data_IF_074562608510
#
_entry.id   IF_074562608510
#
_cell.length_a   1.000
_cell.length_b   1.000
_cell.length_c   1.000
_cell.angle_alpha   90.00
_cell.angle_beta   90.00
_cell.angle_gamma   90.00
#
_symmetry.space_group_name_H-M   'P 1'
#
loop_
_entity.id
_entity.type
_entity.pdbx_description
1 polymer ?
#
# COMPACT_ATOMS: atom_id res chain seq x y z
N UNK A 1 -9.20 24.78 -0.68
CA UNK A 1 -9.77 23.69 -1.45
C UNK A 1 -9.34 22.30 -0.49
N UNK A 2 -10.26 21.44 -0.65
CA UNK A 2 -10.03 20.32 0.59
C UNK A 2 -9.54 19.59 0.26
N UNK A 3 -7.75 19.77 0.76
CA UNK A 3 -6.23 18.73 0.51
C UNK A 3 -6.56 17.38 0.74
N UNK A 4 -8.15 16.76 1.10
CA UNK A 4 -8.01 15.18 1.08
C UNK A 4 -7.75 14.64 -0.11
N UNK A 5 -7.17 13.31 -0.19
CA UNK A 5 -7.19 12.68 -1.10
C UNK A 5 -7.87 10.89 -0.81
N UNK A 6 -8.17 10.50 -0.06
CA UNK A 6 -8.90 9.56 0.59
C UNK A 6 -9.61 10.17 1.77
N UNK A 7 -10.86 9.51 1.82
CA UNK A 7 -11.87 9.83 2.75
C UNK A 7 -12.86 8.46 2.64
N UNK A 8 -12.92 7.65 4.21
CA UNK A 8 -13.54 6.70 4.59
C UNK A 8 -14.19 7.52 5.71
N UNK A 9 -15.80 6.86 5.91
CA UNK A 9 -16.78 7.30 6.63
C UNK A 9 -17.62 5.74 7.04
N UNK A 10 -17.46 5.21 8.39
CA UNK A 10 -18.33 4.08 9.09
C UNK A 10 -18.27 3.00 8.04
N UNK A 11 -16.64 2.76 7.63
CA UNK A 11 -16.60 1.81 6.42
C UNK A 11 -16.51 0.38 7.65
N UNK A 12 -17.10 -0.90 7.16
CA UNK A 12 -17.52 -1.95 8.03
C UNK A 12 -16.77 -3.09 6.88
N UNK A 13 -16.55 -4.62 7.55
CA UNK A 13 -16.59 -5.20 6.74
C UNK A 13 -16.54 -6.55 7.42
N UNK A 14 -17.15 -7.69 6.83
CA UNK A 14 -17.45 -8.53 7.53
C UNK A 14 -17.27 -10.60 6.73
N UNK A 15 -16.75 -11.15 7.31
CA UNK A 15 -17.01 -12.32 5.92
C UNK A 15 -17.53 -13.56 7.00
N UNK A 16 -18.67 -13.86 6.36
CA UNK A 16 -19.42 -14.90 7.29
C UNK A 16 -20.08 -14.84 8.43
N UNK A 17 -20.58 -13.43 8.94
CA UNK A 17 -20.88 -13.21 10.01
C UNK A 17 -19.66 -12.97 11.16
N UNK A 18 -17.89 -12.63 10.79
CA UNK A 18 -16.98 -12.38 11.52
C UNK A 18 -17.04 -10.74 11.11
N UNK A 19 -17.19 -9.95 11.78
CA UNK A 19 -16.96 -8.63 11.86
C UNK A 19 -15.11 -8.28 12.13
N UNK A 20 -14.54 -7.52 10.70
CA UNK A 20 -13.43 -7.25 10.77
C UNK A 20 -13.18 -5.82 10.84
N UNK A 21 -13.84 -5.13 9.98
CA UNK A 21 -13.78 -3.92 10.04
C UNK A 21 -15.01 -3.59 11.04
N UNK A 22 -15.04 -2.59 11.53
CA UNK A 22 -15.91 -2.10 12.43
C UNK A 22 -16.51 -0.64 12.80
N UNK A 23 -16.32 0.20 11.34
CA UNK A 23 -17.08 1.41 11.40
C UNK A 23 -15.42 2.09 11.60
N UNK A 24 -14.66 2.06 10.19
CA UNK A 24 -13.29 2.74 9.98
C UNK A 24 -13.89 4.25 9.32
N UNK A 25 -13.63 5.21 10.51
CA UNK A 25 -13.56 6.89 9.57
C UNK A 25 -11.70 6.85 9.89
N UNK A 26 -11.27 7.55 8.46
CA UNK A 26 -9.78 7.66 8.31
C UNK A 26 -10.04 8.94 7.24
N UNK A 27 -8.85 9.67 7.42
CA UNK A 27 -8.77 10.79 6.21
C UNK A 27 -7.11 10.88 6.01
N UNK A 28 -6.95 11.69 4.69
CA UNK A 28 -5.40 10.84 3.87
C UNK A 28 -5.35 12.28 3.19
N UNK A 29 -4.53 13.04 3.43
CA UNK A 29 -4.13 14.48 2.63
C UNK A 29 -3.46 13.84 1.35
N UNK A 30 -3.48 14.95 -0.06
CA UNK A 30 -2.71 14.94 -1.36
C UNK A 30 -1.05 14.89 -0.81
N UNK A 31 -0.10 13.82 -1.12
CA UNK A 31 0.89 13.87 -0.99
C UNK A 31 1.56 13.17 0.57
N UNK A 32 0.40 13.39 1.69
CA UNK A 32 0.65 12.50 2.73
C UNK A 32 1.15 10.68 2.58
N UNK A 33 2.36 10.80 3.66
CA UNK A 33 2.45 9.78 3.82
C UNK A 33 2.10 9.08 5.21
N UNK A 34 0.72 8.09 5.70
CA UNK A 34 0.92 7.74 6.47
C UNK A 34 0.88 6.18 6.43
N UNK A 35 1.35 5.84 7.82
CA UNK A 35 1.74 4.82 8.12
C UNK A 35 0.42 3.77 9.38
N UNK A 36 0.06 2.51 8.87
CA UNK A 36 -0.88 2.08 9.79
C UNK A 36 -0.31 0.91 10.40
N UNK A 37 -0.40 1.27 11.51
CA UNK A 37 0.16 0.33 12.47
C UNK A 37 -1.01 -0.85 12.94
N UNK A 38 -0.58 -1.73 13.54
CA UNK A 38 -1.46 -2.85 14.64
C UNK A 38 -1.38 -4.16 14.36
N UNK A 39 -2.08 -5.08 15.28
CA UNK A 39 -1.40 -6.49 15.57
C UNK A 39 -2.08 -7.25 14.90
N UNK A 40 -1.43 -8.29 14.29
CA UNK A 40 -1.83 -9.13 13.18
C UNK A 40 -3.37 -9.25 13.11
N UNK A 41 -4.17 -9.28 12.69
CA UNK A 41 -5.71 -9.21 12.20
C UNK A 41 -6.79 -8.58 13.13
N UNK A 42 -5.33 -7.44 13.04
CA UNK A 42 -6.61 -6.24 13.25
C UNK A 42 -7.13 -5.88 12.43
N UNK A 43 -7.32 -6.08 10.92
CA UNK A 43 -7.67 -5.71 9.66
C UNK A 43 -7.21 -4.89 8.43
N UNK A 44 -5.77 -5.03 8.73
CA UNK A 44 -5.09 -3.63 7.81
C UNK A 44 -4.73 -4.29 6.66
N UNK A 45 -4.52 -5.59 6.30
CA UNK A 45 -4.95 -6.03 5.18
C UNK A 45 -5.62 -5.86 4.46
N UNK A 46 -7.39 -6.00 5.18
CA UNK A 46 -8.81 -6.10 4.71
C UNK A 46 -8.96 -4.77 4.61
N UNK A 47 -8.57 -3.31 4.88
CA UNK A 47 -8.80 -2.13 4.46
C UNK A 47 -8.08 -1.91 3.47
N UNK A 48 -6.48 -2.37 3.36
CA UNK A 48 -5.96 -1.97 1.72
C UNK A 48 -6.58 -2.96 0.71
N UNK A 49 -7.01 -3.96 1.04
CA UNK A 49 -7.84 -4.80 -0.30
C UNK A 49 -8.97 -3.92 -0.39
N UNK A 50 -9.72 -3.28 0.55
CA UNK A 50 -11.12 -2.47 0.32
C UNK A 50 -10.46 -1.50 -0.29
N UNK A 51 -9.50 -0.60 -0.47
CA UNK A 51 -9.33 0.75 -1.16
C UNK A 51 -8.12 0.12 -2.47
N UNK A 52 -7.96 -0.76 -2.22
CA UNK A 52 -7.43 -1.16 -3.76
C UNK A 52 -8.65 -1.76 -4.75
N UNK A 53 -10.25 -1.90 -4.41
CA UNK A 53 -10.88 -2.51 -5.08
C UNK A 53 -11.13 -4.08 -5.07
N UNK A 54 -10.14 -4.41 -4.24
CA UNK A 54 -10.48 -6.08 -4.31
C UNK A 54 -11.46 -7.02 -3.73
N UNK A 55 -12.05 -6.14 -2.15
CA UNK A 55 -13.09 -6.82 -1.93
C UNK A 55 -14.09 -5.55 -1.70
N UNK A 56 -15.12 -5.83 -1.45
CA UNK A 56 -16.56 -4.72 -1.25
C UNK A 56 -16.08 -4.33 0.09
N UNK A 57 -16.46 -3.40 0.69
CA UNK A 57 -17.35 -3.05 2.04
C UNK A 57 -18.37 -3.63 2.14
N UNK A 58 -18.94 -3.94 3.62
CA UNK A 58 -20.52 -4.50 4.34
C UNK A 58 -21.27 -3.43 4.24
N UNK A 59 -20.47 -1.94 4.70
CA UNK A 59 -20.88 -1.18 5.01
C UNK A 59 -20.20 0.26 5.06
N UNK A 60 -20.69 1.23 4.91
CA UNK A 60 -20.15 2.63 5.02
C UNK A 60 -19.81 2.89 3.89
N UNK A 61 -18.50 4.22 3.50
CA UNK A 61 -18.15 4.74 2.26
C UNK A 61 -16.67 4.72 2.39
N UNK A 62 -16.23 4.84 0.96
CA UNK A 62 -14.41 5.94 1.03
C UNK A 62 -14.56 6.30 -0.30
N UNK A 63 -13.78 7.53 -0.28
CA UNK A 63 -13.39 7.86 -1.34
C UNK A 63 -12.21 8.23 -2.04
N UNK A 64 -11.69 7.44 -2.79
CA UNK A 64 -10.20 8.24 -3.51
C UNK A 64 -10.54 9.32 -4.76
N UNK A 65 -9.59 10.28 -4.37
CA UNK A 65 -9.80 11.80 -5.11
C UNK A 65 -11.21 12.17 -5.13
N UNK A 66 -11.96 11.80 -4.64
CA UNK A 66 -13.47 12.14 -4.62
C UNK A 66 -14.19 11.14 -5.29
N UNK A 67 -13.60 10.19 -5.74
CA UNK A 67 -14.90 9.11 -6.67
C UNK A 67 -14.86 7.86 -5.57
N UNK A 68 -15.93 7.45 -5.75
CA UNK A 68 -16.22 6.19 -4.89
C UNK A 68 -16.04 4.64 -5.41
N UNK A 69 -15.10 3.85 -4.58
CA UNK A 69 -14.46 2.86 -4.19
C UNK A 69 -15.43 1.48 -5.02
N UNK A 70 -16.39 2.31 -4.51
CA UNK A 70 -17.84 0.86 -5.34
C UNK A 70 -17.99 1.35 -6.18
N UNK A 71 -18.66 2.74 -7.12
CA UNK A 71 -19.37 2.71 -8.02
C UNK A 71 -18.90 3.31 -9.39
N UNK A 72 -17.60 4.12 -8.81
CA UNK A 72 -16.09 4.14 -9.30
C UNK A 72 -14.97 2.82 -9.54
N UNK A 73 -15.42 2.00 -9.37
CA UNK A 73 -13.90 1.19 -8.94
C UNK A 73 -12.99 0.94 -10.39
N UNK A 74 -13.41 0.98 -11.77
CA UNK A 74 -13.04 1.10 -12.97
C UNK A 74 -11.50 2.64 -12.45
N UNK A 75 -12.21 3.69 -12.23
CA UNK A 75 -11.09 4.61 -11.88
C UNK A 75 -10.37 4.91 -11.15
N UNK A 76 -10.96 4.08 -9.62
CA UNK A 76 -10.32 4.21 -8.59
C UNK A 76 -9.40 3.02 -8.66
N UNK A 77 -9.31 1.96 -9.45
CA UNK A 77 -7.83 1.22 -9.79
C UNK A 77 -7.11 1.59 -10.78
N UNK A 78 -7.25 2.68 -11.79
CA UNK A 78 -6.54 3.24 -12.01
C UNK A 78 -5.59 4.46 -11.27
N UNK A 79 -5.88 4.97 -10.01
CA UNK A 79 -5.60 5.61 -9.59
C UNK A 79 -4.16 5.13 -8.67
N UNK A 80 -4.38 3.54 -7.74
CA UNK A 80 -4.20 3.08 -7.14
C UNK A 80 -3.20 2.15 -7.35
N UNK A 81 -2.15 1.85 -7.13
CA UNK A 81 -1.49 0.91 -7.48
C UNK A 81 -0.87 0.35 -5.96
N UNK A 82 -0.98 -1.71 -5.42
CA UNK A 82 -1.26 -1.93 -4.60
C UNK A 82 0.08 -3.04 -4.56
N UNK A 83 0.56 -3.10 -3.58
CA UNK A 83 1.80 -3.89 -2.83
C UNK A 83 1.12 -4.77 -1.69
N UNK A 84 0.44 -6.08 -2.24
CA UNK A 84 0.12 -7.22 -1.47
C UNK A 84 1.14 -7.62 -0.59
N UNK A 85 1.04 -8.68 0.59
CA UNK A 85 1.94 -9.55 1.55
C UNK A 85 2.08 -10.84 0.06
N UNK A 86 0.93 -11.32 -0.86
CA UNK A 86 0.49 -12.02 -2.21
C UNK A 86 0.96 -11.00 -3.04
N UNK A 87 2.19 -11.63 -3.74
CA UNK A 87 2.59 -10.59 -4.65
C UNK A 87 1.60 -10.23 -5.87
N UNK A 88 0.79 -11.47 -6.69
CA UNK A 88 -0.32 -11.09 -7.61
C UNK A 88 0.67 -11.17 -9.09
N UNK A 89 0.98 -12.02 -8.65
CA UNK A 89 2.28 -11.91 -10.11
C UNK A 89 2.00 -13.22 -10.51
N UNK A 90 2.14 -13.66 -11.98
CA UNK A 90 2.32 -14.77 -12.25
C UNK A 90 3.50 -15.72 -12.33
N UNK A 91 3.51 -16.80 -11.70
CA UNK A 91 4.84 -17.64 -11.95
C UNK A 91 5.55 -18.13 -12.86
N UNK A 92 5.09 -18.30 -13.85
CA UNK A 92 5.23 -18.74 -15.16
C UNK A 92 5.59 -17.83 -16.20
N UNK A 93 5.27 -16.57 -15.87
CA UNK A 93 5.62 -15.53 -16.56
C UNK A 93 6.90 -15.10 -16.73
N UNK A 94 7.77 -14.56 -17.30
CA UNK A 94 9.07 -13.49 -16.92
C UNK A 94 8.59 -12.72 -16.22
N UNK A 95 9.63 -11.57 -15.88
CA UNK A 95 9.68 -10.68 -14.98
C UNK A 95 8.88 -9.43 -15.79
N UNK A 96 9.51 -9.63 -17.12
CA UNK A 96 9.30 -8.70 -18.47
C UNK A 96 7.39 -8.90 -18.83
N UNK A 97 7.43 -9.92 -18.68
CA UNK A 97 5.99 -10.44 -19.47
C UNK A 97 4.87 -10.02 -18.36
N UNK A 98 5.02 -10.21 -16.78
CA UNK A 98 3.87 -9.56 -15.99
C UNK A 98 4.30 -8.04 -16.34
N UNK A 99 5.21 -7.49 -16.22
CA UNK A 99 4.85 -6.32 -16.37
C UNK A 99 3.73 -5.47 -17.76
N UNK A 100 4.44 -6.34 -19.06
CA UNK A 100 3.61 -6.30 -20.11
C UNK A 100 2.10 -6.73 -19.96
N UNK A 101 1.81 -7.85 -19.16
CA UNK A 101 0.51 -7.88 -19.03
C UNK A 101 -0.69 -7.07 -18.09
N UNK A 102 0.53 -6.72 -17.14
CA UNK A 102 -0.21 -5.84 -16.27
C UNK A 102 -0.55 -4.12 -16.88
N UNK A 103 0.63 -3.60 -17.47
CA UNK A 103 0.53 -2.71 -18.68
C UNK A 103 -0.29 -2.41 -19.42
N UNK A 104 -1.19 -3.62 -20.24
CA UNK A 104 -2.27 -3.77 -21.06
C UNK A 104 -2.86 -3.50 -20.60
N UNK A 105 -3.10 -4.33 -19.19
CA UNK A 105 -4.73 -4.18 -18.01
C UNK A 105 -5.00 -2.69 -18.28
N UNK A 106 -3.77 -2.03 -17.33
CA UNK A 106 -4.23 -0.45 -17.30
C UNK A 106 -3.93 0.59 -18.38
N UNK A 107 -3.88 -0.24 -19.72
CA UNK A 107 -3.37 0.83 -21.28
C UNK A 107 -2.40 1.60 -20.97
N UNK A 108 -1.48 1.22 -20.33
CA UNK A 108 -0.17 2.19 -20.14
C UNK A 108 0.39 2.22 -21.55
N UNK A 109 0.73 3.42 -21.83
CA UNK A 109 1.19 3.91 -23.35
C UNK A 109 2.76 3.33 -23.14
N UNK A 110 3.25 3.00 -24.37
CA UNK A 110 4.64 2.62 -24.51
C UNK A 110 5.49 1.54 -23.59
N UNK A 111 4.44 0.74 -23.01
CA UNK A 111 4.31 -0.28 -21.79
C UNK A 111 5.89 -0.66 -21.86
N UNK A 112 6.48 -1.59 -23.05
CA UNK A 112 7.94 -1.74 -23.06
C UNK A 112 8.90 -1.29 -22.41
N UNK A 113 9.20 0.57 -22.58
CA UNK A 113 9.80 1.42 -22.56
C UNK A 113 9.67 1.50 -20.72
N UNK A 114 8.31 1.63 -20.22
CA UNK A 114 7.97 2.26 -19.04
C UNK A 114 8.43 0.13 -17.67
N UNK A 115 8.33 -0.64 -18.41
CA UNK A 115 8.82 -1.95 -17.54
C UNK A 115 9.75 -2.01 -17.68
N UNK A 116 10.92 -1.63 -18.70
CA UNK A 116 12.37 -1.69 -18.50
C UNK A 116 13.07 -0.69 -17.87
N UNK A 117 12.10 0.30 -17.54
CA UNK A 117 12.63 1.43 -16.93
C UNK A 117 12.10 0.96 -15.32
N UNK A 118 11.06 0.80 -14.97
CA UNK A 118 10.71 -0.06 -13.82
C UNK A 118 11.68 -1.42 -13.15
N UNK A 119 11.81 -1.82 -14.07
CA UNK A 119 13.06 -2.78 -13.72
C UNK A 119 14.24 -2.76 -13.86
N UNK A 120 14.42 -1.34 -14.07
CA UNK A 120 15.85 -1.33 -14.18
C UNK A 120 16.11 -0.20 -12.27
N UNK A 121 14.72 0.31 -12.20
CA UNK A 121 14.51 0.71 -10.67
C UNK A 121 14.84 0.26 -9.55
N UNK A 122 13.91 -0.82 -10.08
CA UNK A 122 13.94 -2.06 -9.24
C UNK A 122 15.21 -2.85 -8.94
N UNK A 123 16.36 -2.67 -9.54
CA UNK A 123 17.66 -3.45 -9.59
C UNK A 123 17.41 -4.97 -10.09
N UNK A 124 16.41 -5.50 -11.09
CA UNK A 124 16.24 -6.40 -12.01
C UNK A 124 16.28 -6.36 -13.20
N UNK A 125 17.08 -5.90 -14.33
CA UNK A 125 17.40 -5.32 -14.99
C UNK A 125 18.06 -6.08 -15.79
N UNK A 126 19.01 -7.09 -15.03
CA UNK A 126 19.60 -8.40 -15.71
C UNK A 126 18.73 -9.73 -15.60
N UNK A 127 17.66 -9.47 -14.95
CA UNK A 127 16.60 -10.61 -14.80
C UNK A 127 15.25 -10.92 -15.61
N UNK A 128 15.17 -9.84 -16.59
CA UNK A 128 14.62 -9.46 -17.17
C UNK A 128 13.57 -10.34 -17.70
N UNK A 129 14.41 -11.62 -18.76
CA UNK A 129 14.14 -12.74 -19.11
C UNK A 129 13.47 -14.00 -17.87
N UNK A 130 14.24 -13.91 -17.20
CA UNK A 130 13.93 -15.40 -15.87
C UNK A 130 12.56 -15.21 -15.52
N UNK A 131 11.65 -16.44 -15.13
CA UNK A 131 10.69 -16.25 -14.30
C UNK A 131 10.35 -15.97 -13.10
N UNK A 132 9.12 -16.13 -13.29
CA UNK A 132 9.17 -15.33 -10.97
C UNK A 132 9.05 -16.21 -10.32
N UNK A 133 8.97 -17.12 -10.92
CA UNK A 133 8.90 -18.73 -10.06
C UNK A 133 10.54 -18.87 -9.65
N UNK A 134 11.64 -18.76 -10.24
CA UNK A 134 12.96 -18.80 -9.69
C UNK A 134 13.59 -17.42 -8.83
N UNK A 135 12.73 -16.11 -8.79
CA UNK A 135 13.31 -14.84 -7.71
C UNK A 135 13.41 -15.44 -6.81
N UNK A 136 14.31 -14.40 -5.66
CA UNK A 136 14.08 -14.97 -4.41
C UNK A 136 13.01 -14.05 -4.03
N UNK A 137 12.77 -13.87 -2.72
CA UNK A 137 11.35 -12.96 -1.85
C UNK A 137 11.27 -11.83 -1.85
N UNK A 138 12.66 -11.26 -2.06
CA UNK A 138 13.41 -10.19 -1.93
C UNK A 138 13.25 -9.41 -3.51
N UNK A 139 13.37 -10.18 -4.49
CA UNK A 139 13.47 -9.92 -5.73
C UNK A 139 11.70 -9.39 -6.51
N UNK A 140 10.63 -11.06 -6.12
CA UNK A 140 9.39 -10.91 -6.38
C UNK A 140 8.76 -9.84 -5.61
N UNK A 141 9.36 -8.93 -4.36
CA UNK A 141 8.66 -7.97 -3.77
C UNK A 141 9.09 -6.77 -4.44
N UNK A 142 10.21 -6.22 -4.92
CA UNK A 142 10.68 -5.32 -5.90
C UNK A 142 9.99 -5.65 -7.28
N UNK A 143 9.63 -6.65 -7.51
CA UNK A 143 8.79 -6.68 -9.11
C UNK A 143 7.68 -6.25 -8.90
N UNK A 144 7.29 -6.34 -7.45
CA UNK A 144 5.42 -6.46 -7.04
C UNK A 144 5.58 -4.36 -6.86
N UNK A 145 6.45 -4.09 -6.13
CA UNK A 145 6.49 -2.59 -6.44
C UNK A 145 6.56 -2.04 -7.58
N UNK A 146 7.14 -2.59 -8.85
CA UNK A 146 7.09 -2.00 -10.17
C UNK A 146 6.46 -2.33 -11.04
N UNK A 147 5.50 -3.61 -10.35
CA UNK A 147 3.93 -3.75 -10.84
C UNK A 147 3.07 -2.50 -10.63
N UNK A 148 3.18 -1.88 -9.34
CA UNK A 148 2.07 -1.45 -8.96
C UNK A 148 2.70 -0.10 -9.13
N UNK A 149 3.62 0.36 -9.68
CA UNK A 149 4.34 1.34 -10.07
C UNK A 149 3.93 2.04 -11.84
N UNK A 150 3.50 0.84 -12.11
CA UNK A 150 3.14 0.61 -13.77
C UNK A 150 2.69 1.46 -14.27
N UNK A 151 1.06 2.01 -13.69
CA UNK A 151 0.36 2.93 -14.32
C UNK A 151 0.40 4.06 -13.78
N UNK A 152 1.63 4.86 -12.97
CA UNK A 152 1.88 5.93 -12.13
C UNK A 152 0.64 5.83 -11.52
N UNK A 153 0.35 5.63 -10.26
CA UNK A 153 -1.13 6.00 -9.61
C UNK A 153 -0.38 7.20 -8.51
N UNK A 154 -1.73 7.24 -8.55
CA UNK A 154 -1.78 8.49 -7.60
C UNK A 154 -1.73 8.19 -5.67
N UNK A 155 -1.97 7.18 -5.78
CA UNK A 155 -1.79 6.64 -4.39
C UNK A 155 -1.06 4.95 -4.10
N UNK A 156 -0.35 4.66 -3.56
CA UNK A 156 0.38 3.46 -2.81
C UNK A 156 -0.15 2.82 -1.46
N UNK A 157 -0.44 1.71 -2.12
CA UNK A 157 -1.01 0.74 -0.67
C UNK A 157 0.01 0.20 -0.58
N UNK A 158 0.65 -0.32 0.26
CA UNK A 158 1.46 -1.32 0.82
C UNK A 158 1.55 -1.98 2.07
N UNK A 159 1.24 -3.43 1.47
CA UNK A 159 1.10 -4.03 2.97
C UNK A 159 2.19 -4.84 3.04
N UNK A 160 3.05 -4.25 4.63
CA UNK A 160 4.20 -4.54 4.57
C UNK A 160 5.53 -4.51 3.85
N UNK A 161 5.85 -3.49 3.35
CA UNK A 161 6.06 -3.12 2.09
C UNK A 161 7.94 -4.09 2.17
N UNK A 162 8.29 -3.81 3.47
CA UNK A 162 9.90 -4.12 3.89
C UNK A 162 10.12 -5.68 3.84
N UNK A 163 8.87 -6.67 3.96
CA UNK A 163 9.25 -8.03 4.69
C UNK A 163 10.01 -8.63 3.65
N UNK A 164 11.29 -9.46 4.17
CA UNK A 164 12.17 -10.18 3.49
C UNK A 164 13.02 -9.70 2.67
N UNK A 165 13.39 -8.37 2.40
CA UNK A 165 14.30 -7.37 2.04
C UNK A 165 15.76 -7.54 2.92
N UNK A 166 16.65 -7.63 2.15
CA UNK A 166 17.88 -6.98 2.85
C UNK A 166 17.94 -5.38 2.82
N UNK A 167 19.19 -5.18 3.06
CA UNK A 167 19.28 -3.88 3.41
C UNK A 167 19.86 -3.03 2.20
N UNK A 168 20.17 -3.48 1.20
CA UNK A 168 19.68 -3.09 -0.35
C UNK A 168 18.60 -2.40 -0.96
N UNK A 169 17.64 -3.33 -0.54
CA UNK A 169 16.25 -4.17 -1.13
C UNK A 169 15.37 -2.65 -0.17
N UNK A 170 15.75 -2.81 1.18
CA UNK A 170 14.78 -1.19 1.57
C UNK A 170 14.92 -0.63 1.15
N UNK A 171 16.60 0.21 0.89
CA UNK A 171 16.96 1.05 0.59
C UNK A 171 16.36 1.61 -0.94
N UNK A 172 16.23 0.90 -1.93
CA UNK A 172 15.95 0.92 -3.26
C UNK A 172 14.45 1.10 -2.93
N UNK A 173 13.72 0.84 -2.06
CA UNK A 173 12.73 0.79 -2.09
C UNK A 173 12.07 2.46 -1.35
N UNK A 174 12.79 2.47 -0.41
CA UNK A 174 12.29 3.88 0.22
C UNK A 174 12.79 4.87 -0.66
N UNK A 175 14.04 5.01 -1.89
CA UNK A 175 14.52 5.63 -2.46
C UNK A 175 13.09 5.97 -4.12
N UNK A 176 12.22 4.33 -4.36
CA UNK A 176 11.47 4.63 -4.83
C UNK A 176 9.77 5.59 -4.55
N UNK A 177 9.44 5.61 -3.22
CA UNK A 177 8.57 5.78 -2.33
C UNK A 177 8.83 7.36 -1.99
N UNK A 178 9.91 7.58 -1.69
CA UNK A 178 10.41 9.11 -1.67
C UNK A 178 10.18 9.97 -3.11
N UNK A 179 10.73 9.28 -4.39
CA UNK A 179 10.40 9.15 -5.79
C UNK A 179 9.41 9.54 -5.87
N UNK A 180 8.28 8.69 -5.54
CA UNK A 180 6.97 9.08 -5.71
C UNK A 180 5.77 10.14 -5.21
N UNK A 181 6.44 10.06 -4.11
CA UNK A 181 5.84 11.44 -2.75
C UNK A 181 6.13 12.70 -3.61
N UNK A 182 7.87 13.07 -3.88
CA UNK A 182 8.16 13.86 -4.98
C UNK A 182 7.04 14.36 -5.84
N UNK A 183 6.67 13.71 -6.70
CA UNK A 183 5.49 13.49 -7.98
C UNK A 183 4.50 13.87 -7.15
N UNK A 184 4.51 14.11 -5.54
CA UNK A 184 2.63 14.06 -5.52
C UNK A 184 2.32 13.46 -5.34
N UNK A 185 2.76 12.02 -5.11
CA UNK A 185 2.02 11.23 -4.78
C UNK A 185 1.54 10.85 -3.35
N UNK A 186 0.77 10.04 -2.82
CA UNK A 186 -0.03 9.83 -1.20
C UNK A 186 0.31 8.42 -1.44
N UNK A 187 0.93 7.94 -0.10
CA UNK A 187 1.18 6.74 0.23
C UNK A 187 0.20 6.12 1.54
N UNK A 188 -0.04 5.21 2.12
CA UNK A 188 -0.53 4.50 2.69
C UNK A 188 0.19 2.98 3.31
N UNK A 189 0.71 2.92 4.29
CA UNK A 189 1.80 1.33 4.06
C UNK A 189 1.24 1.06 5.76
N UNK A 190 1.62 -0.51 5.67
CA UNK A 190 1.33 -1.10 6.98
C UNK A 190 2.74 -1.59 7.22
N UNK A 191 2.58 -1.75 8.86
CA UNK A 191 4.32 -2.02 9.35
C UNK A 191 3.78 -2.29 10.95
N UNK A 192 4.75 -3.09 11.06
CA UNK A 192 4.65 -3.47 12.62
C UNK A 192 6.03 -3.03 13.22
N UNK A 193 6.37 -1.91 12.69
CA UNK A 193 8.13 -1.34 13.16
C UNK A 193 7.72 -0.05 13.54
N UNK A 194 7.56 0.55 14.91
CA UNK A 194 7.56 1.66 15.19
C UNK A 194 8.06 2.96 14.77
N UNK A 195 9.74 2.21 15.18
CA UNK A 195 10.71 3.47 14.55
C UNK A 195 10.39 3.86 12.87
N UNK A 196 10.46 2.72 12.47
CA UNK A 196 9.96 2.83 11.16
C UNK A 196 8.90 3.82 10.82
N UNK A 197 8.03 3.30 11.39
CA UNK A 197 6.34 4.38 11.09
C UNK A 197 6.79 5.56 11.27
N UNK A 198 7.52 6.32 12.39
CA UNK A 198 8.23 7.05 12.64
C UNK A 198 8.97 7.60 11.62
N UNK A 199 9.82 7.21 11.16
CA UNK A 199 11.09 8.03 10.18
C UNK A 199 10.39 8.37 9.27
N UNK A 200 9.48 7.41 8.89
CA UNK A 200 8.76 7.14 7.24
C UNK A 200 7.91 7.65 7.14
N UNK A 201 6.93 7.90 7.81
CA UNK A 201 5.28 8.87 7.74
C UNK A 201 5.57 10.16 8.30
N UNK A 202 4.53 10.80 7.31
CA UNK A 202 4.11 12.00 8.49
C UNK A 202 2.71 11.97 9.11
N UNK A 203 2.44 11.00 9.35
CA UNK A 203 1.28 10.29 10.70
C UNK A 203 1.28 9.42 10.38
N UNK A 204 0.44 8.46 11.76
CA UNK A 204 0.52 7.44 12.15
C UNK A 204 -0.96 7.06 12.35
N UNK A 205 -1.53 5.98 12.35
CA UNK A 205 -2.48 5.53 13.01
C UNK A 205 -2.62 4.23 13.44
N UNK A 206 -3.32 3.75 14.13
CA UNK A 206 -3.09 2.18 14.58
C UNK A 206 -5.01 1.93 14.70
N UNK A 207 -4.80 0.47 14.09
CA UNK A 207 -5.55 -0.53 14.28
C UNK A 207 -6.06 -0.89 15.04
N UNK A 208 -7.07 -1.72 15.88
CA UNK A 208 -7.42 -2.56 16.76
C UNK A 208 -8.04 -3.36 16.68
N UNK A 209 -8.69 -4.25 16.42
CA UNK A 209 -10.14 -5.30 16.36
C UNK A 209 -11.06 -4.65 15.63
N UNK A 210 -10.45 -4.03 14.77
CA UNK A 210 -11.33 -3.02 13.56
C UNK A 210 -11.89 -1.90 13.28
N UNK A 211 -11.35 -1.52 14.71
CA UNK A 211 -11.22 0.19 14.30
C UNK A 211 -10.25 1.13 14.75
N UNK A 212 -10.04 1.81 14.03
CA UNK A 212 -9.39 3.61 14.52
C UNK A 212 -9.07 3.92 16.05
N UNK A 213 -7.97 3.43 16.66
CA UNK A 213 -8.24 3.55 18.20
C UNK A 213 -6.59 4.73 18.35
N UNK A 214 -6.32 5.15 17.47
CA UNK A 214 -5.41 6.67 18.17
C UNK A 214 -4.87 6.55 16.21
N UNK A 215 -4.54 7.81 16.00
CA UNK A 215 -4.32 8.85 14.66
C UNK A 215 -3.88 10.07 15.06
N UNK A 216 -2.34 10.46 14.92
CA UNK A 216 -1.53 11.83 14.98
C UNK A 216 -0.45 11.90 13.64
N UNK A 217 0.11 13.19 13.97
CA UNK A 217 0.93 13.64 12.94
C UNK A 217 2.17 13.44 13.43
N UNK A 218 3.47 12.67 13.06
CA UNK A 218 4.28 12.29 13.19
C UNK A 218 5.14 13.55 13.84
N UNK A 219 5.76 14.65 13.52
CA UNK A 219 6.01 15.46 13.90
C UNK A 219 5.84 15.76 15.66
N UNK A 220 4.09 15.35 16.35
CA UNK A 220 3.76 15.22 17.54
C UNK A 220 4.14 14.49 18.71
N UNK A 221 5.02 13.41 18.03
CA UNK A 221 4.98 12.08 18.26
C UNK A 221 6.16 11.60 18.87
N UNK A 222 6.85 11.38 19.93
CA UNK A 222 8.01 10.55 20.69
C UNK A 222 8.14 9.47 20.60
N UNK A 223 8.86 8.11 20.39
CA UNK A 223 9.37 7.03 20.07
C UNK A 223 8.36 6.09 21.66
N UNK A 224 9.26 6.68 22.97
CA UNK A 224 8.57 6.31 23.51
C UNK A 224 6.97 5.85 23.99
N UNK A 225 6.42 7.42 23.69
CA UNK A 225 4.96 7.45 23.93
C UNK A 225 4.29 6.42 22.80
N UNK A 226 4.25 6.36 21.35
CA UNK A 226 3.97 5.94 20.88
C UNK A 226 4.45 4.18 21.24
N UNK A 227 5.24 3.50 21.35
CA UNK A 227 6.25 2.27 22.04
C UNK A 227 4.31 2.26 23.24
N UNK A 228 4.60 2.65 24.11
CA UNK A 228 3.48 2.80 25.30
C UNK A 228 2.07 2.45 24.67
N UNK A 229 1.75 3.33 23.71
CA UNK A 229 0.80 3.52 23.01
C UNK A 229 0.15 2.04 22.17
N UNK A 230 0.79 2.21 21.72
CA UNK A 230 0.85 0.92 20.73
C UNK A 230 0.99 -0.84 21.80
N UNK A 231 1.89 -0.63 22.50
CA UNK A 231 1.44 -1.91 23.88
C UNK A 231 -0.11 -1.54 24.51
N UNK A 232 -0.32 -0.90 24.54
CA UNK A 232 -2.02 -0.44 25.67
C UNK A 232 -2.83 -0.80 24.56
N UNK A 233 -2.89 -0.46 23.39
CA UNK A 233 -3.63 -0.79 22.51
C UNK A 233 -3.99 -2.48 21.88
N UNK A 234 -2.56 -3.25 21.83
CA UNK A 234 -2.33 -4.44 21.04
C UNK A 234 -3.04 -5.48 22.71
N UNK A 235 -2.44 -5.68 23.73
CA UNK A 235 -2.26 -6.00 24.94
C UNK A 235 -3.90 -6.50 25.46
N UNK A 236 -4.69 -4.90 25.19
CA UNK A 236 -5.81 -5.19 25.36
C UNK A 236 -7.11 -5.23 24.83
#
# INVERSE_FOLDING_TARGET
>A
MNNLFLEITGLKKSFNLKPVLRGIDLTLCRGERMALLGANGAGKTTLLRILAGLTKPSAGSAYIDGLDIVQDARQVRHLVGFVAHQPYLYEELTTLENLHFFGKMYSVKNTQERANLLLRKVGLEKRVRERVAVLSRGQVQRLSLARALLHSPRLLLLDEPDTGLDQEGRELIEALLAEHRAQGGTILFTTHQIERALQLSDSITMLNKGRIVFQKKTAELELEKVQRTYQEVTYT
#
